data_IF_380681936481
#
_entry.id   IF_380681936481
#
_cell.length_a   1.000
_cell.length_b   1.000
_cell.length_c   1.000
_cell.angle_alpha   90.00
_cell.angle_beta   90.00
_cell.angle_gamma   90.00
#
_symmetry.space_group_name_H-M   'P 1'
#
loop_
_entity.id
_entity.type
_entity.pdbx_description
1 polymer ?
#
# COMPACT_ATOMS: atom_id res chain seq x y z
N UNK A 1 9.06 16.29 -0.76
CA UNK A 1 10.15 15.07 -0.66
C UNK A 1 9.22 14.62 -1.95
N UNK A 2 8.40 15.33 -2.27
CA UNK A 2 8.11 15.22 -3.75
C UNK A 2 7.83 16.30 -4.23
N UNK A 3 8.45 16.64 -5.64
CA UNK A 3 8.82 17.98 -6.07
C UNK A 3 7.74 18.69 -7.04
N UNK A 4 6.33 17.74 -6.96
CA UNK A 4 4.80 18.22 -7.95
C UNK A 4 4.46 16.99 -6.93
N UNK A 5 2.89 17.94 -6.94
CA UNK A 5 1.71 17.58 -6.57
C UNK A 5 0.53 17.48 -7.55
N UNK A 6 0.97 17.09 -8.69
CA UNK A 6 -0.13 16.82 -9.63
C UNK A 6 -0.97 15.69 -9.62
N UNK A 7 -0.27 14.52 -9.51
CA UNK A 7 -0.75 13.30 -9.42
C UNK A 7 0.15 11.97 -9.09
N UNK A 8 -0.88 11.76 -8.13
CA UNK A 8 -0.68 10.35 -7.12
C UNK A 8 -0.86 9.09 -7.98
N UNK A 9 -0.41 7.99 -7.89
CA UNK A 9 -1.32 6.97 -8.22
C UNK A 9 -1.48 5.48 -6.96
N UNK A 10 -2.29 5.48 -6.37
CA UNK A 10 -2.46 4.21 -5.35
C UNK A 10 -2.80 3.13 -6.01
N UNK A 11 -1.72 2.37 -5.63
CA UNK A 11 -1.51 0.87 -6.36
C UNK A 11 -1.92 -0.39 -5.43
N UNK A 12 -3.08 -1.38 -6.03
CA UNK A 12 -3.20 -2.30 -4.74
C UNK A 12 -4.26 -1.46 -4.05
N UNK A 13 -5.40 -0.08 -4.44
CA UNK A 13 -6.24 0.45 -3.78
C UNK A 13 -7.09 -0.13 -3.02
N UNK A 14 -7.41 -1.72 -3.46
CA UNK A 14 -8.53 -1.97 -2.70
C UNK A 14 -9.89 -1.37 -3.06
N UNK A 15 -10.83 -0.68 -1.88
CA UNK A 15 -11.99 0.45 -2.29
C UNK A 15 -11.32 1.76 -2.01
N UNK A 16 -10.01 2.23 -1.70
CA UNK A 16 -9.87 3.44 -2.04
C UNK A 16 -9.38 4.01 -0.58
N UNK A 17 -9.19 3.43 0.62
CA UNK A 17 -8.75 3.31 2.00
C UNK A 17 -7.49 4.84 1.79
N UNK A 18 -6.69 4.40 1.04
CA UNK A 18 -5.04 5.25 1.09
C UNK A 18 -5.35 6.03 0.09
N UNK A 19 -5.75 5.74 -1.09
CA UNK A 19 -6.34 7.29 -2.20
C UNK A 19 -6.91 8.62 -1.59
N UNK A 20 -8.07 7.99 -0.86
CA UNK A 20 -8.73 8.85 0.18
C UNK A 20 -7.66 9.76 1.05
N UNK A 21 -6.79 9.43 1.14
CA UNK A 21 -5.84 10.21 1.93
C UNK A 21 -4.90 11.20 1.21
N UNK A 22 -4.74 10.85 -0.17
CA UNK A 22 -4.15 11.30 -0.71
C UNK A 22 -4.50 12.63 -1.56
N UNK A 23 -6.12 12.58 -1.65
CA UNK A 23 -6.80 13.71 -1.84
C UNK A 23 -6.30 15.48 -1.55
N UNK A 24 -5.66 15.35 -0.09
CA UNK A 24 -5.56 16.59 -0.25
C UNK A 24 -4.02 17.12 -0.35
N UNK A 25 -3.69 16.40 -0.68
CA UNK A 25 -1.77 16.98 -1.07
C UNK A 25 -1.91 16.98 -2.52
N UNK A 26 -2.71 15.95 -3.50
CA UNK A 26 -2.78 16.11 -5.15
C UNK A 26 -3.25 16.13 -5.47
N UNK A 27 -3.32 17.28 -7.06
CA UNK A 27 -4.77 17.40 -7.57
C UNK A 27 -5.30 16.34 -8.11
N UNK A 28 -5.30 15.48 -8.72
CA UNK A 28 -5.64 14.38 -9.29
C UNK A 28 -5.25 12.95 -8.59
N UNK A 29 -5.74 11.93 -8.34
CA UNK A 29 -5.48 10.72 -7.57
C UNK A 29 -5.76 9.70 -8.65
N UNK A 30 -5.18 9.10 -8.74
CA UNK A 30 -5.42 7.00 -9.63
C UNK A 30 -5.47 6.70 -8.73
N UNK A 31 -6.56 5.48 -8.67
CA UNK A 31 -6.51 4.43 -7.74
C UNK A 31 -6.54 3.04 -8.58
N UNK A 32 -6.20 1.89 -8.63
CA UNK A 32 -6.22 1.00 -9.08
C UNK A 32 -5.71 -0.48 -8.48
N UNK A 33 -6.70 -1.70 -8.81
CA UNK A 33 -7.05 -2.48 -8.11
C UNK A 33 -7.40 -3.91 -9.11
N UNK A 34 -6.70 -4.74 -8.93
CA UNK A 34 -7.02 -5.95 -9.77
C UNK A 34 -8.47 -6.28 -9.80
N UNK A 35 -9.10 -6.00 -8.78
CA UNK A 35 -10.02 -6.86 -8.57
C UNK A 35 -11.33 -5.98 -8.76
N UNK A 36 -12.19 -6.03 -9.99
CA UNK A 36 -13.16 -5.24 -10.27
C UNK A 36 -14.69 -5.01 -9.04
N UNK A 37 -14.96 -6.19 -8.41
CA UNK A 37 -15.49 -5.79 -7.10
C UNK A 37 -14.91 -5.12 -5.82
N UNK A 38 -13.70 -5.01 -5.80
CA UNK A 38 -13.45 -3.34 -4.87
C UNK A 38 -13.24 -2.29 -5.40
N UNK A 39 -13.00 -2.05 -6.32
CA UNK A 39 -13.47 -1.34 -7.35
C UNK A 39 -14.76 -0.87 -7.42
N UNK A 40 -15.52 -1.70 -8.04
CA UNK A 40 -16.90 -1.16 -7.58
C UNK A 40 -17.49 -0.73 -5.75
N UNK A 41 -17.41 -0.82 -5.10
CA UNK A 41 -17.48 -0.73 -3.89
C UNK A 41 -16.29 0.77 -2.90
N UNK A 42 -15.55 1.11 -3.77
CA UNK A 42 -14.79 2.69 -3.50
C UNK A 42 -15.46 3.05 -3.60
N UNK A 43 -15.13 4.19 -2.29
CA UNK A 43 -15.90 5.66 -2.19
C UNK A 43 -15.68 6.56 -2.91
N UNK A 44 -16.57 6.75 -4.08
CA UNK A 44 -16.23 7.99 -4.92
C UNK A 44 -15.58 9.45 -4.82
N UNK A 45 -15.03 9.78 -5.14
CA UNK A 45 -14.55 11.33 -4.71
C UNK A 45 -14.09 12.17 -6.01
N UNK A 46 -14.31 13.42 -6.02
CA UNK A 46 -14.20 14.28 -7.54
C UNK A 46 -12.62 14.14 -8.05
N UNK A 47 -11.01 14.11 -6.88
CA UNK A 47 -10.49 13.67 -7.67
C UNK A 47 -9.99 12.62 -7.74
N UNK A 48 -10.61 11.20 -7.34
CA UNK A 48 -9.97 9.91 -7.27
C UNK A 48 -10.47 9.23 -8.73
N UNK A 49 -9.70 8.62 -9.73
CA UNK A 49 -9.77 7.99 -11.16
C UNK A 49 -9.56 6.87 -10.60
N UNK A 50 -10.81 5.61 -10.13
CA UNK A 50 -10.54 4.56 -9.85
C UNK A 50 -10.60 3.58 -11.32
N UNK A 51 -9.65 2.67 -11.11
CA UNK A 51 -9.54 1.60 -12.47
C UNK A 51 -9.47 0.07 -12.34
N UNK A 52 -9.99 -0.54 -12.81
CA UNK A 52 -9.63 -2.15 -12.67
C UNK A 52 -8.27 -2.44 -13.66
N UNK A 53 -6.60 -2.32 -12.88
CA UNK A 53 -5.48 -2.97 -13.52
C UNK A 53 -4.91 -3.74 -12.25
N UNK A 54 -4.08 -4.53 -12.57
CA UNK A 54 -2.74 -5.37 -12.55
C UNK A 54 -1.91 -3.88 -12.02
N UNK A 55 -1.03 -4.19 -10.73
CA UNK A 55 0.09 -3.08 -10.38
C UNK A 55 1.34 -3.11 -11.66
N UNK A 56 1.35 -4.43 -12.66
CA UNK A 56 2.48 -4.62 -13.55
C UNK A 56 2.23 -3.87 -14.71
N UNK A 57 0.72 -3.74 -14.78
CA UNK A 57 -0.03 -3.19 -16.41
C UNK A 57 -0.68 -2.00 -15.40
N UNK A 58 -0.11 -1.09 -15.61
CA UNK A 58 -1.03 0.47 -14.54
C UNK A 58 -1.98 0.77 -16.24
N UNK A 59 -1.38 0.99 -17.15
CA UNK A 59 -1.79 1.47 -18.48
C UNK A 59 -1.36 3.20 -18.48
N UNK A 60 -1.13 3.68 -17.26
CA UNK A 60 -0.93 4.94 -17.49
C UNK A 60 0.45 5.76 -18.37
N UNK A 61 0.60 6.51 -18.76
CA UNK A 61 1.13 7.43 -19.58
C UNK A 61 2.69 7.66 -18.92
N UNK A 62 3.90 7.05 -20.11
CA UNK A 62 5.38 7.32 -19.30
C UNK A 62 5.58 8.53 -18.54
N UNK A 63 5.93 8.57 -17.08
CA UNK A 63 6.31 9.84 -16.69
C UNK A 63 4.91 10.37 -16.46
N UNK A 64 4.09 10.02 -15.92
CA UNK A 64 2.79 10.51 -15.73
C UNK A 64 2.32 10.99 -14.42
N UNK A 65 3.02 10.30 -13.40
CA UNK A 65 2.57 10.54 -11.85
C UNK A 65 3.97 10.84 -11.27
N UNK A 66 3.25 11.60 -9.63
CA UNK A 66 5.00 12.26 -9.02
C UNK A 66 4.87 11.74 -7.85
N UNK A 67 3.94 10.33 -7.45
CA UNK A 67 4.18 9.76 -6.44
C UNK A 67 3.04 8.40 -6.49
N UNK A 68 3.70 7.48 -6.48
CA UNK A 68 3.01 5.82 -6.32
C UNK A 68 3.03 5.34 -4.83
N UNK A 69 1.88 5.01 -4.74
CA UNK A 69 1.28 4.61 -3.18
C UNK A 69 1.16 2.90 -3.12
N UNK A 70 1.82 2.49 -2.36
CA UNK A 70 1.57 0.82 -2.30
C UNK A 70 0.88 0.27 -0.84
N UNK A 71 -0.55 0.78 -0.46
CA UNK A 71 -0.75 0.79 1.13
C UNK A 71 -1.02 -0.85 0.87
N UNK A 72 -0.25 -1.53 1.97
CA UNK A 72 -0.67 -2.87 2.22
C UNK A 72 -0.38 -4.18 1.60
N UNK A 73 -0.78 -4.01 -0.14
CA UNK A 73 -1.06 -4.73 -0.94
C UNK A 73 0.26 -4.98 -1.41
N UNK A 74 1.35 -4.88 -1.08
CA UNK A 74 2.67 -4.97 -2.04
C UNK A 74 3.18 -6.81 -1.92
N UNK A 75 2.96 -7.42 -1.22
CA UNK A 75 3.50 -9.13 -1.05
C UNK A 75 2.20 -9.98 -2.44
N UNK A 76 1.01 -9.25 -2.93
CA UNK A 76 0.80 -9.93 -3.84
C UNK A 76 1.41 -9.70 -5.17
N UNK A 77 2.20 -8.61 -5.16
CA UNK A 77 3.23 -8.28 -6.75
C UNK A 77 3.96 -9.20 -7.23
N UNK A 78 4.21 -9.22 -8.36
CA UNK A 78 5.43 -9.28 -8.67
C UNK A 78 6.39 -8.15 -8.81
N UNK A 79 7.54 -8.30 -7.80
CA UNK A 79 8.49 -6.90 -7.67
C UNK A 79 9.26 -6.31 -9.26
N UNK A 80 9.27 -7.61 -10.09
CA UNK A 80 10.50 -7.09 -10.89
C UNK A 80 9.69 -6.75 -12.10
N UNK A 81 8.30 -6.85 -12.32
CA UNK A 81 7.29 -5.92 -13.55
C UNK A 81 6.44 -5.25 -12.76
N UNK A 82 6.31 -4.96 -11.49
CA UNK A 82 5.85 -3.98 -10.92
C UNK A 82 7.43 -2.92 -10.66
N UNK A 83 8.10 -2.74 -10.49
CA UNK A 83 8.58 -1.45 -10.26
C UNK A 83 9.70 -1.39 -11.90
N UNK A 84 9.64 -2.57 -12.75
CA UNK A 84 9.64 -1.72 -14.20
C UNK A 84 8.26 -0.90 -14.71
N UNK A 85 7.00 -0.88 -14.08
CA UNK A 85 6.22 -0.48 -14.38
C UNK A 85 5.90 1.07 -13.74
N UNK A 86 6.65 1.19 -12.16
CA UNK A 86 7.11 2.05 -10.91
C UNK A 86 8.09 2.72 -12.10
N UNK A 87 9.03 2.26 -12.45
CA UNK A 87 9.42 2.86 -13.23
C UNK A 87 9.46 3.95 -14.50
N UNK A 88 8.81 3.51 -15.32
CA UNK A 88 7.90 4.09 -16.29
C UNK A 88 6.96 4.96 -16.12
N UNK A 89 6.11 4.73 -15.06
CA UNK A 89 5.03 6.26 -15.14
C UNK A 89 5.38 7.10 -13.74
N UNK A 90 6.77 6.86 -13.56
CA UNK A 90 7.31 8.22 -12.20
C UNK A 90 7.59 8.82 -13.15
N UNK A 91 7.48 10.56 -13.17
CA UNK A 91 7.97 11.54 -13.26
C UNK A 91 9.38 11.54 -12.55
N UNK A 92 10.81 12.04 -13.31
CA UNK A 92 12.14 12.40 -12.66
C UNK A 92 11.78 13.06 -11.36
N UNK A 93 12.59 12.15 -10.58
CA UNK A 93 12.27 12.94 -9.00
C UNK A 93 11.10 12.40 -8.37
N UNK A 94 10.09 11.28 -9.23
CA UNK A 94 8.63 11.08 -8.46
C UNK A 94 9.31 10.10 -7.57
N UNK A 95 8.69 9.61 -6.53
CA UNK A 95 8.89 8.99 -5.37
C UNK A 95 8.01 7.69 -5.33
N UNK A 96 8.26 6.79 -5.22
CA UNK A 96 7.17 5.40 -4.71
C UNK A 96 7.55 5.21 -3.08
N UNK A 97 6.32 4.98 -2.51
CA UNK A 97 6.38 4.77 -1.07
C UNK A 97 5.23 3.35 -0.81
N UNK A 98 5.47 2.69 -0.88
CA UNK A 98 5.25 1.36 0.10
C UNK A 98 5.27 1.33 1.56
N UNK A 99 4.45 0.84 2.22
CA UNK A 99 3.94 0.51 3.60
C UNK A 99 3.05 -0.51 4.03
N UNK A 100 3.30 -0.92 4.71
CA UNK A 100 2.50 -2.11 5.65
C UNK A 100 2.49 -1.98 6.83
N UNK A 101 1.25 -2.48 7.70
CA UNK A 101 1.42 -2.45 9.46
C UNK A 101 1.83 -3.38 9.62
N UNK A 102 2.16 -4.29 10.68
CA UNK A 102 2.13 -5.05 11.27
C UNK A 102 0.98 -5.54 12.46
N UNK A 103 1.23 -7.23 13.05
CA UNK A 103 0.42 -7.29 14.27
C UNK A 103 0.17 -5.98 15.06
N UNK A 104 -0.78 -5.74 15.47
CA UNK A 104 -1.24 -4.91 16.88
C UNK A 104 -0.79 -5.15 18.04
N UNK A 105 -0.06 -3.68 18.84
CA UNK A 105 0.53 -4.48 20.51
C UNK A 105 -0.22 -3.76 20.91
N UNK A 106 -0.87 -4.29 22.59
CA UNK A 106 -1.84 -3.51 23.64
C UNK A 106 -0.90 -3.58 25.08
N UNK A 107 -0.63 -4.91 24.82
CA UNK A 107 0.20 -5.23 26.34
C UNK A 107 0.61 -6.98 26.54
N UNK A 108 1.54 -6.87 26.97
CA UNK A 108 2.63 -7.84 27.56
C UNK A 108 1.19 -9.77 27.21
N UNK A 109 0.53 -9.31 27.97
CA UNK A 109 -0.76 -10.88 28.33
C UNK A 109 -1.45 -11.10 27.18
N UNK A 110 -1.94 -9.73 26.56
CA UNK A 110 -2.63 -9.82 25.40
C UNK A 110 -2.22 -9.98 23.75
N UNK A 111 -1.06 -9.34 24.09
CA UNK A 111 0.12 -9.25 22.82
C UNK A 111 0.75 -10.86 23.02
N UNK A 112 0.67 -12.06 24.14
CA UNK A 112 1.10 -13.03 24.01
C UNK A 112 0.17 -14.37 23.42
N UNK A 113 -1.09 -14.30 23.84
CA UNK A 113 -2.64 -14.60 23.14
C UNK A 113 -2.37 -14.33 21.73
N UNK A 114 -2.12 -13.19 21.46
CA UNK A 114 -2.12 -12.72 20.16
C UNK A 114 -1.07 -13.42 18.92
N UNK A 115 0.00 -13.44 19.33
CA UNK A 115 1.13 -13.71 18.56
C UNK A 115 1.06 -15.19 18.95
N UNK A 116 0.76 -16.16 19.49
CA UNK A 116 0.12 -17.48 19.84
C UNK A 116 -1.26 -17.69 18.58
N UNK A 117 -1.90 -16.82 18.78
CA UNK A 117 -3.26 -17.60 17.68
C UNK A 117 -2.39 -17.15 16.40
N UNK A 118 -1.78 -16.11 15.75
CA UNK A 118 -1.35 -15.77 14.86
C UNK A 118 -0.13 -16.83 14.22
N UNK A 119 0.69 -16.97 14.87
CA UNK A 119 2.00 -17.92 14.39
C UNK A 119 1.64 -19.58 15.13
N UNK A 120 0.95 -19.95 15.85
CA UNK A 120 0.24 -21.67 15.61
C UNK A 120 -1.06 -21.95 15.16
N UNK A 121 -2.01 -21.41 15.26
CA UNK A 121 -3.29 -21.76 15.66
C UNK A 121 -3.80 -21.32 14.27
N UNK A 122 -3.47 -19.89 13.64
CA UNK A 122 -3.72 -19.33 11.80
C UNK A 122 -2.59 -19.80 11.17
N UNK A 123 -1.67 -19.66 11.71
CA UNK A 123 -0.02 -19.77 10.95
C UNK A 123 -0.38 -20.30 10.11
N UNK A 124 -0.57 -21.80 9.57
CA UNK A 124 -0.45 -23.01 8.18
C UNK A 124 -1.95 -22.47 7.54
N UNK A 125 -2.77 -21.37 7.82
CA UNK A 125 -3.24 -20.89 6.90
C UNK A 125 -3.06 -19.82 6.36
N UNK A 126 -2.25 -18.87 6.92
CA UNK A 126 -1.85 -17.92 5.89
C UNK A 126 -0.79 -17.93 4.81
N UNK A 127 -1.26 -16.73 3.96
CA UNK A 127 -0.45 -17.16 2.49
C UNK A 127 1.43 -17.17 2.71
N UNK A 128 1.85 -17.73 1.92
CA UNK A 128 3.66 -17.54 1.77
C UNK A 128 4.19 -16.22 2.10
N UNK A 129 3.16 -15.75 0.86
CA UNK A 129 3.50 -14.34 0.46
C UNK A 129 3.22 -12.84 2.07
N UNK A 130 2.65 -13.52 3.24
CA UNK A 130 2.37 -13.03 4.36
C UNK A 130 4.14 -12.39 4.70
N UNK A 131 5.11 -13.12 4.88
CA UNK A 131 6.09 -13.18 5.13
C UNK A 131 7.08 -11.85 4.94
N UNK A 132 6.34 -11.27 3.94
CA UNK A 132 7.21 -9.72 3.37
C UNK A 132 6.56 -9.06 4.18
N UNK A 133 5.08 -8.68 5.10
CA UNK A 133 4.41 -7.70 5.39
C UNK A 133 5.04 -8.05 7.42
N UNK A 134 5.26 -9.33 7.55
CA UNK A 134 5.49 -9.46 8.72
C UNK A 134 7.19 -9.08 8.78
N UNK A 135 8.01 -9.17 8.11
CA UNK A 135 9.37 -8.71 7.72
C UNK A 135 9.38 -7.17 7.04
N UNK A 136 8.40 -6.39 7.51
CA UNK A 136 7.72 -4.97 7.02
C UNK A 136 8.82 -4.35 5.78
N UNK A 137 8.63 -5.45 4.91
CA UNK A 137 9.21 -5.74 3.41
C UNK A 137 11.14 -5.21 3.21
N UNK A 138 11.40 -5.46 4.67
CA UNK A 138 13.26 -5.19 4.98
C UNK A 138 13.66 -5.46 4.11
N UNK A 139 13.10 -7.40 3.89
CA UNK A 139 14.23 -8.56 2.89
C UNK A 139 14.13 -7.97 1.19
N UNK A 140 12.35 -7.38 1.06
CA UNK A 140 12.69 -7.23 -0.37
C UNK A 140 13.49 -5.96 -0.70
N UNK A 141 14.81 -5.93 -2.19
CA UNK A 141 15.35 -5.57 -3.04
C UNK A 141 14.76 -4.40 -3.69
N UNK A 142 14.72 -3.50 -3.40
CA UNK A 142 14.16 -1.87 -3.81
C UNK A 142 15.37 -2.01 -5.45
N UNK A 143 14.68 -1.58 -6.25
CA UNK A 143 15.81 -1.02 -7.63
C UNK A 143 16.23 0.42 -7.60
N UNK A 144 15.77 1.11 -6.27
CA UNK A 144 15.53 2.37 -6.35
C UNK A 144 16.50 3.01 -5.10
N UNK A 145 16.77 4.39 -5.20
CA UNK A 145 17.86 4.95 -3.87
C UNK A 145 16.61 5.07 -2.97
N UNK A 146 16.82 4.25 -2.24
CA UNK A 146 15.97 4.48 -0.95
C UNK A 146 16.00 5.93 0.01
N UNK A 147 14.78 6.60 0.55
CA UNK A 147 14.71 7.12 1.32
C UNK A 147 14.24 7.41 2.57
N UNK A 148 15.28 7.57 3.51
CA UNK A 148 14.74 7.24 5.24
C UNK A 148 13.37 7.67 5.41
N UNK A 149 12.14 7.04 5.72
CA UNK A 149 10.76 7.48 6.47
C UNK A 149 11.36 7.95 7.68
N UNK A 150 10.60 8.81 8.18
CA UNK A 150 10.01 9.07 9.43
C UNK A 150 9.46 7.68 9.87
N UNK A 151 9.54 7.83 11.47
CA UNK A 151 8.72 6.20 12.03
C UNK A 151 7.27 6.62 12.86
N UNK A 152 6.36 6.33 11.93
CA UNK A 152 5.04 6.37 11.90
C UNK A 152 4.08 4.95 12.76
N UNK A 153 3.31 5.34 13.69
CA UNK A 153 2.15 4.53 14.10
C UNK A 153 0.88 4.68 14.35
N UNK A 154 -0.10 3.67 14.28
CA UNK A 154 -0.99 3.88 13.95
C UNK A 154 -1.83 3.59 15.40
N UNK A 155 -2.68 4.10 15.60
CA UNK A 155 -3.15 4.35 17.31
C UNK A 155 -4.59 4.33 16.85
N UNK A 156 -5.24 2.97 17.85
CA UNK A 156 -7.00 3.04 18.21
C UNK A 156 -7.23 3.08 19.19
N UNK A 157 -8.21 3.81 19.61
CA UNK A 157 -8.84 3.09 21.13
C UNK A 157 -10.09 2.32 20.76
N UNK A 158 -9.80 1.02 21.46
CA UNK A 158 -11.15 0.45 21.43
C UNK A 158 -11.68 -0.44 22.70
N UNK A 159 -13.04 -0.02 22.96
CA UNK A 159 -13.61 -0.72 24.26
C UNK A 159 -14.56 -1.67 23.56
N UNK A 160 -14.39 -2.86 25.16
CA UNK A 160 -15.29 -3.64 24.72
C UNK A 160 -16.91 -3.61 25.35
N UNK A 161 -17.76 -3.89 23.58
CA UNK A 161 -18.85 -3.47 23.92
C UNK A 161 -19.85 -4.39 25.20
N UNK A 162 -20.52 -3.57 25.77
CA UNK A 162 -21.06 -4.17 26.80
C UNK A 162 -21.97 -5.69 26.72
#
# INVERSE_FOLDING_TARGET
MCNKHDAAWDCGTGNGQAALLLTPYFERVFASDPSAAQIEHAEPHERIAYRVAAAEASGFPVQSVDLITVAQAFHWFNFEAFFREAQRVLRPGGILAIWCYSLLRIRPDIDSLIDDYYTRIIGPYWPAERRWVDDQYRSVSLPFPEINPPTFAMTANWRREA
#
